data_IF_593080235205
#
_entry.id   IF_593080235205
#
_cell.length_a   1.000
_cell.length_b   1.000
_cell.length_c   1.000
_cell.angle_alpha   90.00
_cell.angle_beta   90.00
_cell.angle_gamma   90.00
#
_symmetry.space_group_name_H-M   'P 1'
#
loop_
_entity.id
_entity.type
_entity.pdbx_description
1 polymer ?
#
# COMPACT_ATOMS: atom_id res chain seq x y z
N UNK A 1 -11.99 -10.12 -17.75
CA UNK A 1 -10.46 -10.24 -17.03
C UNK A 1 -10.36 -10.81 -16.54
N UNK A 2 -11.28 -11.89 -16.13
CA UNK A 2 -11.29 -13.26 -14.65
C UNK A 2 -10.71 -12.48 -13.32
N UNK A 3 -10.67 -11.03 -13.06
CA UNK A 3 -9.89 -10.55 -12.09
C UNK A 3 -10.53 -11.11 -10.61
N UNK A 4 -10.03 -10.31 -9.45
CA UNK A 4 -10.92 -10.76 -8.16
C UNK A 4 -10.96 -9.14 -7.85
N UNK A 5 -11.51 -9.61 -6.48
CA UNK A 5 -11.25 -8.15 -5.29
C UNK A 5 -11.19 -9.04 -3.75
N UNK A 6 -10.55 -7.87 -3.57
CA UNK A 6 -9.79 -8.27 -2.01
C UNK A 6 -10.05 -7.29 -1.39
N UNK A 7 -10.70 -7.26 -0.03
CA UNK A 7 -10.45 -6.50 1.65
C UNK A 7 -9.41 -6.14 2.11
N UNK A 8 -8.49 -5.19 2.60
CA UNK A 8 -7.71 -5.03 3.26
C UNK A 8 -8.21 -4.20 4.55
N UNK A 9 -7.51 -4.43 6.09
CA UNK A 9 -8.33 -3.65 6.87
C UNK A 9 -7.11 -2.57 7.02
N UNK A 10 -7.75 -1.40 7.74
CA UNK A 10 -6.78 0.25 7.80
C UNK A 10 -5.27 -0.30 8.74
N UNK A 11 -5.11 -1.30 9.20
CA UNK A 11 -3.52 -1.57 10.04
C UNK A 11 -2.49 -2.40 8.52
N UNK A 12 -2.96 -2.62 7.71
CA UNK A 12 -2.33 -3.40 6.65
C UNK A 12 -2.58 -2.59 5.49
N UNK A 13 -3.42 -1.28 5.13
CA UNK A 13 -3.22 -0.36 4.30
C UNK A 13 -2.22 0.52 4.54
N UNK A 14 -2.14 0.77 5.98
CA UNK A 14 -0.93 1.54 6.55
C UNK A 14 0.57 0.88 6.90
N UNK A 15 0.41 0.01 7.26
CA UNK A 15 1.94 -1.30 6.74
C UNK A 15 2.04 -0.96 5.68
N UNK A 16 1.11 -1.25 4.74
CA UNK A 16 1.51 -1.11 3.05
C UNK A 16 2.39 0.28 2.92
N UNK A 17 1.48 1.45 3.36
CA UNK A 17 1.77 2.81 3.32
C UNK A 17 3.29 3.53 3.82
N UNK A 18 3.54 2.64 4.78
CA UNK A 18 4.83 3.04 5.80
C UNK A 18 5.85 2.52 4.83
N UNK A 19 5.71 1.12 4.51
CA UNK A 19 6.37 0.35 3.83
C UNK A 19 6.91 1.07 2.49
N UNK A 20 6.14 1.02 1.74
CA UNK A 20 6.43 1.42 -0.02
C UNK A 20 6.95 2.99 0.22
N UNK A 21 6.95 4.15 1.39
CA UNK A 21 7.24 5.48 1.25
C UNK A 21 8.67 5.01 2.48
N UNK A 22 9.13 4.11 3.19
CA UNK A 22 10.46 3.67 4.05
C UNK A 22 11.07 2.79 3.25
N UNK A 23 11.24 1.88 2.24
CA UNK A 23 11.72 0.97 1.28
C UNK A 23 11.93 1.43 -0.11
N UNK A 24 10.87 1.91 -0.79
CA UNK A 24 10.77 2.10 -2.05
C UNK A 24 10.87 3.57 -2.71
N UNK A 25 10.90 4.70 -1.49
CA UNK A 25 11.01 6.16 -1.71
C UNK A 25 9.79 6.50 -2.77
N UNK A 26 8.63 5.88 -2.44
CA UNK A 26 7.62 7.21 -2.98
C UNK A 26 6.43 7.02 -1.93
N UNK A 27 5.83 8.27 -1.69
CA UNK A 27 4.97 8.77 -1.30
C UNK A 27 3.95 9.14 -1.46
N UNK A 28 2.93 7.95 -1.00
CA UNK A 28 1.76 7.74 -1.66
C UNK A 28 0.48 8.15 -0.63
N UNK A 29 -0.89 8.49 -0.88
CA UNK A 29 -1.74 8.98 -0.43
C UNK A 29 -2.42 6.76 0.45
N UNK A 30 -2.70 7.19 1.96
CA UNK A 30 -3.33 5.30 2.51
C UNK A 30 -4.12 5.12 1.31
N UNK A 31 -5.22 5.16 0.93
CA UNK A 31 -5.93 4.79 -0.35
C UNK A 31 -5.69 4.22 -1.47
N UNK A 32 -4.09 4.83 -2.33
CA UNK A 32 -3.23 4.33 -3.29
C UNK A 32 -2.38 3.07 -2.68
N UNK A 33 -2.05 3.22 -1.15
CA UNK A 33 -1.74 2.31 -0.67
C UNK A 33 -2.49 0.64 -0.80
N UNK A 34 -3.50 0.51 -0.51
CA UNK A 34 -4.75 -0.42 -0.55
C UNK A 34 -4.36 -1.47 -2.31
N UNK A 35 -3.49 -0.92 -3.11
CA UNK A 35 -3.10 -1.83 -3.79
C UNK A 35 -1.75 -2.70 -4.02
N UNK A 36 -0.99 -2.18 -3.20
CA UNK A 36 0.26 -2.57 -2.87
C UNK A 36 -0.20 -3.61 -1.57
N UNK A 37 -0.76 -3.48 -0.62
CA UNK A 37 -1.56 -4.10 0.55
C UNK A 37 -2.05 -5.34 0.13
N UNK A 38 -3.07 -5.06 -0.98
CA UNK A 38 -3.84 -6.05 -1.58
C UNK A 38 -3.06 -6.97 -2.90
N UNK A 39 -1.72 -6.12 -2.97
CA UNK A 39 -0.51 -7.51 -3.85
C UNK A 39 1.01 -8.19 -2.85
N UNK A 40 0.62 -7.87 -1.48
CA UNK A 40 1.49 -8.17 -0.53
C UNK A 40 0.52 -9.60 -0.05
N UNK A 41 -0.45 -9.33 0.41
CA UNK A 41 -1.53 -10.49 0.75
C UNK A 41 -1.67 -11.83 -0.46
N UNK A 42 -1.71 -11.53 -1.64
CA UNK A 42 -1.69 -12.30 -2.85
C UNK A 42 -0.39 -12.96 -2.82
N UNK A 43 0.70 -12.03 -2.25
CA UNK A 43 1.93 -12.76 -2.62
C UNK A 43 1.93 -13.97 -1.54
N UNK A 44 1.74 -13.63 -0.20
CA UNK A 44 1.70 -14.11 1.10
C UNK A 44 0.51 -15.22 1.07
N UNK A 45 -0.19 -15.60 0.20
CA UNK A 45 -1.10 -16.58 -0.01
C UNK A 45 -0.85 -17.62 -1.00
N UNK A 46 0.29 -17.02 -1.65
CA UNK A 46 0.97 -17.97 -3.13
C UNK A 46 0.01 -18.07 -3.98
N UNK A 47 -0.58 -16.61 -4.47
CA UNK A 47 -1.34 -16.39 -5.73
C UNK A 47 -0.75 -15.93 -6.78
N UNK A 48 0.80 -15.63 -6.73
CA UNK A 48 1.47 -14.95 -7.53
C UNK A 48 2.27 -15.86 -8.09
N UNK A 49 2.79 -16.00 -9.30
CA UNK A 49 3.88 -16.64 -9.98
C UNK A 49 5.33 -15.79 -10.14
N UNK A 50 6.26 -16.30 -9.80
CA UNK A 50 7.75 -15.51 -10.16
C UNK A 50 8.03 -14.88 -11.31
N UNK A 51 8.42 -14.14 -11.58
CA UNK A 51 8.98 -13.37 -12.76
C UNK A 51 7.55 -12.49 -13.50
N UNK A 52 6.14 -12.46 -12.46
CA UNK A 52 5.34 -11.66 -13.28
C UNK A 52 5.59 -10.33 -13.06
N UNK A 53 4.87 -9.30 -13.83
CA UNK A 53 4.87 -7.68 -13.99
C UNK A 53 3.42 -7.37 -13.55
N UNK A 54 3.54 -6.72 -12.32
CA UNK A 54 2.73 -6.50 -11.58
C UNK A 54 2.78 -4.71 -11.46
N UNK A 55 1.41 -4.13 -11.87
CA UNK A 55 1.42 -2.40 -11.28
C UNK A 55 0.36 -2.62 -10.47
N UNK A 56 0.86 -1.52 -9.72
CA UNK A 56 -0.15 -1.06 -8.26
C UNK A 56 -0.23 0.66 -8.78
N UNK A 57 -1.47 0.87 -9.05
CA UNK A 57 -1.88 2.33 -9.38
C UNK A 57 -2.09 3.20 -8.22
N UNK A 58 -1.44 4.59 -8.33
CA UNK A 58 -1.52 5.39 -7.66
C UNK A 58 -2.18 6.42 -7.87
N UNK A 59 -3.22 6.78 -6.93
CA UNK A 59 -4.83 7.91 -7.00
C UNK A 59 -3.99 9.09 -6.51
N UNK A 60 -2.87 9.54 -5.70
CA UNK A 60 -2.86 10.27 -5.09
C UNK A 60 -1.25 10.87 -4.00
N UNK A 61 -0.65 11.57 -4.61
CA UNK A 61 0.41 12.17 -3.54
C UNK A 61 0.55 12.01 -1.95
N UNK A 62 1.22 11.28 -1.23
CA UNK A 62 1.20 11.26 0.62
C UNK A 62 0.88 12.92 1.09
N UNK A 63 1.32 13.79 0.27
CA UNK A 63 1.28 15.05 0.85
C UNK A 63 -0.42 15.93 0.89
N UNK A 64 -1.17 14.96 0.27
CA UNK A 64 -2.55 14.94 0.62
C UNK A 64 -3.24 15.04 1.65
N UNK A 65 -2.47 14.08 2.40
CA UNK A 65 -2.79 13.82 4.18
C UNK A 65 -1.52 13.76 5.12
N UNK A 66 -1.15 14.65 5.39
CA UNK A 66 -0.21 14.48 6.10
C UNK A 66 -0.22 14.40 7.24
N UNK A 67 -1.80 14.40 7.56
CA UNK A 67 -2.02 13.64 9.33
C UNK A 67 -2.20 12.77 9.46
N UNK A 68 -2.16 11.41 8.47
CA UNK A 68 -1.84 9.86 8.51
C UNK A 68 -0.35 10.12 8.88
N UNK A 69 0.18 11.04 7.92
CA UNK A 69 1.60 10.75 8.19
C UNK A 69 3.01 10.83 9.15
N UNK A 70 1.93 11.82 10.14
CA UNK A 70 2.06 12.48 11.23
C UNK A 70 1.43 11.44 12.49
N UNK A 71 0.99 10.76 12.36
CA UNK A 71 0.05 9.45 13.51
C UNK A 71 0.85 8.55 13.98
N UNK A 72 1.33 9.09 15.24
CA UNK A 72 1.85 8.10 16.24
C UNK A 72 3.67 8.82 15.88
N UNK A 73 4.01 9.61 15.59
CA UNK A 73 5.14 10.60 15.24
C UNK A 73 4.95 11.04 17.34
N UNK A 74 6.42 11.46 17.23
CA UNK A 74 6.49 12.16 18.61
C UNK A 74 6.23 13.57 18.50
N UNK A 75 5.83 13.92 19.26
CA UNK A 75 5.95 15.60 19.63
C UNK A 75 7.14 16.29 19.55
N UNK A 76 7.19 16.92 18.66
CA UNK A 76 8.97 17.89 18.69
C UNK A 76 8.42 19.34 19.05
#
# INVERSE_FOLDING_TARGET
SGGTFRKRTDEQILEAYRMVAGKDAVYVEPASAASVAGLLDAHAGGELEAGQTIVCTVTGNGLKDPDTALLGMPEV
#
